data_IF_344790464194
#
_entry.id   IF_344790464194
#
_cell.length_a   1.000
_cell.length_b   1.000
_cell.length_c   1.000
_cell.angle_alpha   90.00
_cell.angle_beta   90.00
_cell.angle_gamma   90.00
#
_symmetry.space_group_name_H-M   'P 1'
#
loop_
_entity.id
_entity.type
_entity.pdbx_description
1 polymer ?
#
# COMPACT_ATOMS: atom_id res chain seq x y z
N UNK A 1 -3.44 12.97 9.00
CA UNK A 1 -3.21 13.32 8.31
C UNK A 1 -3.96 14.46 7.03
N UNK A 2 -3.21 15.35 6.74
CA UNK A 2 -3.63 16.12 5.69
C UNK A 2 -3.54 15.95 4.10
N UNK A 3 -4.69 16.26 3.78
CA UNK A 3 -4.78 15.63 2.01
C UNK A 3 -5.39 16.44 1.56
N UNK A 4 -4.72 16.44 0.31
CA UNK A 4 -5.32 17.77 -0.78
C UNK A 4 -6.41 16.88 -1.44
N UNK A 5 -6.82 17.18 -2.52
CA UNK A 5 -8.25 16.56 -2.98
C UNK A 5 -7.13 15.78 -4.67
N UNK A 6 -6.08 15.93 -4.63
CA UNK A 6 -5.16 15.59 -5.72
C UNK A 6 -4.13 13.96 -5.04
N UNK A 7 -4.30 14.02 -3.85
CA UNK A 7 -3.63 12.91 -2.64
C UNK A 7 -4.67 11.90 -2.55
N UNK A 8 -6.15 11.55 -2.93
CA UNK A 8 -6.75 11.24 -2.66
C UNK A 8 -7.49 10.27 -3.81
N UNK A 9 -7.47 9.17 -3.89
CA UNK A 9 -8.93 8.52 -4.59
C UNK A 9 -9.35 7.48 -4.14
N UNK A 10 -10.84 7.19 -4.12
CA UNK A 10 -11.47 6.00 -4.02
C UNK A 10 -11.72 5.01 -4.83
N UNK A 11 -11.78 3.67 -4.09
CA UNK A 11 -11.68 2.71 -5.01
C UNK A 11 -12.62 1.37 -4.40
N UNK A 12 -12.69 0.64 -5.71
CA UNK A 12 -13.73 -0.89 -5.51
C UNK A 12 -13.43 -1.84 -4.09
N UNK A 13 -12.99 -1.14 -2.94
CA UNK A 13 -12.01 -1.69 -1.90
C UNK A 13 -10.55 -2.09 -2.40
N UNK A 14 -9.91 -1.75 -0.95
CA UNK A 14 -8.67 -1.80 -1.33
C UNK A 14 -7.82 -3.49 -1.88
N UNK A 15 -8.63 -4.46 -2.16
CA UNK A 15 -8.24 -5.79 -3.11
C UNK A 15 -8.16 -5.39 -4.62
N UNK A 16 -9.45 -4.41 -5.09
CA UNK A 16 -9.41 -3.97 -6.83
C UNK A 16 -8.31 -2.68 -7.08
N UNK A 17 -8.50 -2.14 -5.88
CA UNK A 17 -7.24 -0.68 -6.52
C UNK A 17 -5.79 -1.29 -6.48
N UNK A 18 -5.39 -2.20 -5.37
CA UNK A 18 -4.08 -2.80 -4.74
C UNK A 18 -3.95 -3.78 -6.52
N UNK A 19 -4.92 -4.60 -6.72
CA UNK A 19 -4.92 -5.50 -8.14
C UNK A 19 -4.25 -4.49 -9.23
N UNK A 20 -4.95 -3.78 -9.05
CA UNK A 20 -4.77 -2.30 -10.75
C UNK A 20 -3.19 -1.35 -10.34
N UNK A 21 -3.13 -1.14 -9.15
CA UNK A 21 -2.05 -0.54 -9.49
C UNK A 21 -0.63 -0.14 -9.67
N UNK A 22 -0.49 -1.72 -9.81
CA UNK A 22 0.59 -2.29 -10.46
C UNK A 22 0.62 -1.87 -12.36
N UNK A 23 -0.12 -2.04 -12.54
CA UNK A 23 -0.18 -1.57 -14.30
C UNK A 23 -0.61 -0.05 -14.68
N UNK A 24 -0.51 0.79 -13.39
CA UNK A 24 -0.45 1.94 -13.85
C UNK A 24 1.56 2.50 -13.16
N UNK A 25 2.33 1.79 -12.62
CA UNK A 25 3.60 2.11 -12.10
C UNK A 25 4.28 0.90 -12.50
N UNK A 26 3.91 -0.06 -13.55
CA UNK A 26 4.94 -1.08 -14.30
C UNK A 26 4.82 -1.46 -15.52
N UNK A 27 5.80 -1.45 -16.40
CA UNK A 27 5.88 -1.78 -17.52
C UNK A 27 6.25 -3.26 -17.65
N UNK A 28 5.89 -3.94 -18.18
CA UNK A 28 6.13 -5.52 -18.94
C UNK A 28 7.90 -6.00 -18.03
N UNK A 29 8.74 -6.71 -17.47
CA UNK A 29 9.67 -6.64 -17.06
C UNK A 29 10.09 -6.08 -16.11
N UNK A 30 9.51 -4.96 -15.86
CA UNK A 30 9.94 -4.45 -14.32
C UNK A 30 10.08 -5.00 -13.23
N UNK A 31 10.80 -4.90 -11.96
CA UNK A 31 10.94 -5.78 -11.18
C UNK A 31 9.80 -5.28 -9.83
N UNK A 32 9.48 -5.84 -9.09
CA UNK A 32 8.37 -5.44 -7.68
C UNK A 32 9.22 -6.06 -6.50
N UNK A 33 9.21 -5.76 -5.17
CA UNK A 33 9.48 -5.88 -4.06
C UNK A 33 7.75 -6.33 -3.24
N UNK A 34 7.86 -7.77 -2.72
CA UNK A 34 6.83 -8.36 -2.30
C UNK A 34 7.34 -9.28 -0.95
N UNK A 35 6.30 -8.67 0.07
CA UNK A 35 6.67 -9.98 1.25
C UNK A 35 6.25 -11.12 1.57
N UNK A 36 7.25 -11.63 1.97
CA UNK A 36 6.98 -12.98 2.34
C UNK A 36 7.46 -13.72 3.88
N UNK A 37 6.22 -14.34 4.23
CA UNK A 37 5.49 -14.80 4.10
C UNK A 37 3.91 -13.19 3.86
N UNK A 38 2.89 -12.84 3.15
CA UNK A 38 2.52 -12.15 2.53
C UNK A 38 0.92 -12.38 1.81
N UNK A 39 0.00 -11.07 1.91
CA UNK A 39 -0.95 -11.39 1.63
C UNK A 39 -0.92 -11.78 -0.21
N UNK A 40 -1.81 -13.13 -0.94
CA UNK A 40 -1.66 -13.35 -1.92
C UNK A 40 -2.19 -12.22 -3.20
N UNK A 41 -2.77 -11.10 -3.17
CA UNK A 41 -2.91 -10.12 -3.66
C UNK A 41 -1.55 -9.37 -4.55
N UNK A 42 -0.48 -9.36 -3.20
CA UNK A 42 0.31 -8.38 -3.47
C UNK A 42 1.40 -8.77 -4.60
N UNK A 43 1.64 -10.15 -4.69
CA UNK A 43 2.17 -11.05 -6.09
C UNK A 43 1.09 -10.74 -6.98
N UNK A 44 -0.27 -11.24 -7.09
CA UNK A 44 -0.97 -10.95 -7.91
C UNK A 44 -1.05 -9.85 -8.98
N UNK A 45 -0.58 -8.24 -7.99
CA UNK A 45 -0.14 -6.93 -8.70
C UNK A 45 0.61 -7.08 -9.46
N UNK A 46 1.67 -7.79 -9.50
CA UNK A 46 2.97 -7.36 -10.63
C UNK A 46 2.52 -8.38 -10.96
N UNK A 47 1.83 -9.60 -11.00
CA UNK A 47 1.79 -10.62 -12.32
C UNK A 47 0.83 -10.28 -13.14
N UNK A 48 -0.13 -9.43 -12.60
CA UNK A 48 -1.50 -9.08 -13.68
C UNK A 48 -0.53 -7.29 -14.47
N UNK A 49 0.81 -6.76 -14.42
CA UNK A 49 0.99 -6.09 -14.60
C UNK A 49 2.29 -6.70 -15.30
N UNK A 50 2.66 -7.75 -15.37
CA UNK A 50 3.87 -8.39 -15.98
C UNK A 50 5.19 -8.14 -15.74
N UNK A 51 5.20 -7.95 -13.97
CA UNK A 51 6.55 -7.96 -13.67
C UNK A 51 6.53 -8.94 -12.56
N UNK A 52 8.35 -8.78 -12.62
CA UNK A 52 9.05 -10.05 -11.76
C UNK A 52 9.06 -9.63 -10.36
N UNK A 53 8.91 -10.71 -9.57
CA UNK A 53 8.49 -10.39 -8.30
C UNK A 53 9.85 -11.10 -7.26
N UNK A 54 9.95 -10.43 -6.92
CA UNK A 54 11.33 -10.52 -6.18
C UNK A 54 11.00 -10.71 -4.51
N UNK A 55 10.65 -11.50 -3.54
CA UNK A 55 10.04 -12.02 -2.40
C UNK A 55 11.44 -11.51 -1.55
N UNK A 56 11.18 -10.24 -0.77
CA UNK A 56 11.92 -10.21 0.33
C UNK A 56 11.40 -11.26 1.72
N UNK A 57 11.90 -11.33 2.68
CA UNK A 57 11.57 -12.27 3.95
C UNK A 57 11.52 -11.43 5.49
N UNK A 58 10.40 -11.53 6.13
CA UNK A 58 9.94 -11.23 7.10
C UNK A 58 10.17 -12.89 8.04
N UNK A 59 10.85 -12.62 9.04
CA UNK A 59 10.96 -13.44 9.75
C UNK A 59 10.91 -13.39 11.50
N UNK A 60 10.63 -14.10 11.90
CA UNK A 60 10.01 -13.87 13.79
C UNK A 60 11.33 -12.85 14.07
N UNK A 61 12.52 -13.71 13.96
CA UNK A 61 13.89 -12.98 14.46
C UNK A 61 14.19 -11.81 14.32
N UNK A 62 13.18 -11.17 13.10
CA UNK A 62 13.59 -9.45 12.79
C UNK A 62 12.01 -9.15 13.42
N UNK A 63 11.19 -9.08 13.66
CA UNK A 63 10.27 -8.77 14.28
C UNK A 63 9.13 -9.15 13.03
N UNK A 64 9.33 -9.80 12.20
CA UNK A 64 8.80 -9.89 11.09
C UNK A 64 8.78 -8.80 10.29
N UNK A 65 9.89 -7.75 10.16
CA UNK A 65 10.34 -6.60 9.70
C UNK A 65 11.19 -6.96 8.38
N UNK A 66 10.80 -6.20 7.33
CA UNK A 66 12.33 -6.86 6.36
C UNK A 66 13.43 -6.47 6.48
N UNK A 67 14.46 -7.19 6.36
CA UNK A 67 15.74 -6.52 6.25
C UNK A 67 16.25 -6.16 5.13
N UNK A 68 16.08 -4.13 5.05
CA UNK A 68 16.11 -3.18 3.88
C UNK A 68 17.79 -2.96 3.59
N UNK A 69 18.44 -3.35 4.32
CA UNK A 69 19.57 -3.29 4.21
C UNK A 69 20.90 -4.22 3.60
N UNK A 70 19.94 -5.55 3.46
CA UNK A 70 20.65 -6.72 2.53
C UNK A 70 19.80 -7.61 1.38
N UNK A 71 18.79 -6.42 0.47
CA UNK A 71 18.46 -6.26 -0.55
C UNK A 71 19.19 -6.39 -1.02
N UNK A 72 19.85 -7.57 -1.99
CA UNK A 72 20.49 -7.16 -3.30
C UNK A 72 20.68 -6.23 -4.11
N UNK A 73 21.74 -4.79 -4.23
CA UNK A 73 21.40 -3.99 -5.10
C UNK A 73 20.99 -3.98 -6.33
N UNK A 74 21.41 -5.31 -6.87
CA UNK A 74 20.89 -5.32 -8.62
C UNK A 74 19.49 -5.73 -8.56
N UNK A 75 18.76 -6.26 -7.66
CA UNK A 75 17.28 -5.46 -7.30
C UNK A 75 16.66 -4.36 -7.04
N UNK A 76 17.65 -3.64 -6.57
CA UNK A 76 17.53 -2.49 -6.03
C UNK A 76 16.62 -1.96 -6.94
N UNK A 77 17.88 -1.44 -8.33
CA UNK A 77 18.32 -0.59 -8.97
C UNK A 77 17.18 -1.10 -10.37
N UNK A 78 16.15 -2.34 -10.49
CA UNK A 78 15.20 -2.84 -10.83
C UNK A 78 13.99 -2.77 -10.26
N UNK A 79 13.83 -2.82 -9.21
CA UNK A 79 12.75 -2.26 -8.47
C UNK A 79 11.55 -0.58 -8.61
N UNK A 80 10.85 -0.91 -8.99
CA UNK A 80 10.18 0.11 -9.09
C UNK A 80 9.05 0.40 -7.70
N UNK A 81 8.70 -0.52 -7.50
CA UNK A 81 7.94 -0.33 -6.19
C UNK A 81 8.03 -1.79 -4.95
N UNK A 82 7.81 -1.44 -3.72
CA UNK A 82 7.78 -2.15 -3.10
C UNK A 82 6.55 -1.94 -1.88
N UNK A 83 5.77 -3.49 -1.81
CA UNK A 83 4.68 -3.24 -1.36
C UNK A 83 4.85 -3.71 0.43
N UNK A 84 4.03 -2.86 1.01
CA UNK A 84 4.61 -3.36 2.80
C UNK A 84 3.18 -3.12 3.32
N UNK A 85 2.72 -3.76 4.46
CA UNK A 85 1.64 -3.96 4.92
C UNK A 85 2.07 -3.62 6.63
N UNK A 86 1.34 -3.20 7.40
CA UNK A 86 1.00 -3.07 8.79
C UNK A 86 0.16 -2.42 9.58
N UNK A 87 -0.36 -3.41 10.16
CA UNK A 87 -0.61 -4.94 10.90
C UNK A 87 -0.53 -5.83 9.89
N UNK A 88 -0.30 -6.92 9.62
CA UNK A 88 0.25 -7.61 7.92
C UNK A 88 -0.64 -8.74 8.48
N UNK A 89 -1.34 -9.17 7.64
CA UNK A 89 -2.11 -10.46 7.51
C UNK A 89 -1.13 -11.18 6.24
N UNK A 90 -0.44 -12.51 6.87
CA UNK A 90 -1.05 -13.17 7.90
C UNK A 90 -0.08 -13.07 9.71
N UNK A 91 0.84 -12.31 9.87
CA UNK A 91 0.79 -12.73 10.91
C UNK A 91 0.92 -11.47 12.00
N UNK A 92 0.02 -10.69 11.81
CA UNK A 92 -0.61 -9.75 12.70
C UNK A 92 0.26 -8.96 13.58
N UNK A 93 1.68 -8.14 13.21
CA UNK A 93 2.62 -7.81 13.73
C UNK A 93 2.61 -5.69 13.46
N UNK A 94 2.72 -5.08 13.71
CA UNK A 94 2.97 -3.55 14.10
C UNK A 94 4.06 -3.41 13.89
N UNK A 95 4.04 -2.08 12.66
CA UNK A 95 5.78 -2.10 12.91
C UNK A 95 5.77 -0.85 14.11
N UNK A 96 6.61 -0.48 13.97
CA UNK A 96 7.02 0.40 15.56
C UNK A 96 7.50 1.77 14.16
N UNK A 97 7.68 2.76 15.08
CA UNK A 97 7.57 4.43 13.99
C UNK A 97 9.16 4.33 13.37
N UNK A 98 10.22 3.98 14.10
CA UNK A 98 11.16 3.89 13.25
C UNK A 98 11.53 3.24 12.35
N UNK A 99 10.66 2.15 12.05
CA UNK A 99 10.96 1.31 10.84
C UNK A 99 10.14 2.15 9.78
N UNK A 100 8.93 2.82 9.84
CA UNK A 100 8.45 3.55 8.87
C UNK A 100 9.94 5.21 8.47
N UNK A 101 10.18 5.40 9.20
CA UNK A 101 11.04 6.03 8.98
C UNK A 101 12.15 5.63 8.08
N UNK A 102 13.13 4.76 8.39
CA UNK A 102 13.86 4.17 7.98
C UNK A 102 13.56 3.10 6.42
N UNK A 103 12.20 2.96 6.29
CA UNK A 103 11.51 2.95 5.22
C UNK A 103 11.75 3.51 4.15
N UNK A 104 10.90 5.01 4.67
CA UNK A 104 11.19 6.41 3.94
C UNK A 104 12.26 6.42 3.19
N UNK A 105 13.57 6.92 4.78
CA UNK A 105 14.84 7.10 4.39
C UNK A 105 15.41 5.46 2.50
N UNK A 106 15.18 4.62 2.99
CA UNK A 106 15.01 3.66 2.22
C UNK A 106 14.59 3.76 0.18
N UNK A 107 13.29 4.04 0.48
CA UNK A 107 12.60 4.49 -0.86
C UNK A 107 13.26 5.94 -1.41
N UNK A 108 13.38 7.14 -0.54
CA UNK A 108 14.17 7.91 -1.39
C UNK A 108 15.71 7.33 -1.85
N UNK A 109 16.69 6.69 -1.12
CA UNK A 109 17.67 6.24 -1.25
C UNK A 109 17.91 5.35 -2.99
N UNK A 110 16.73 5.06 -2.92
CA UNK A 110 16.82 4.23 -3.81
C UNK A 110 15.73 4.16 -5.13
N UNK A 111 15.02 5.33 -5.02
CA UNK A 111 14.24 5.73 -5.87
C UNK A 111 13.17 4.42 -5.79
N UNK A 112 12.91 4.26 -5.34
CA UNK A 112 11.83 2.71 -5.12
C UNK A 112 10.25 3.67 -4.44
N UNK A 113 9.12 3.13 -5.26
CA UNK A 113 7.75 3.59 -4.71
C UNK A 113 7.07 2.66 -3.65
N UNK A 114 6.77 3.24 -2.19
CA UNK A 114 6.42 2.11 -1.58
C UNK A 114 4.98 2.48 -1.72
N UNK A 115 4.26 1.30 -1.31
CA UNK A 115 2.67 0.81 -1.52
C UNK A 115 1.99 0.60 0.02
N UNK A 116 1.70 0.79 0.64
CA UNK A 116 1.27 0.97 2.30
C UNK A 116 -0.20 0.17 2.08
N UNK A 117 -0.11 -0.95 2.64
CA UNK A 117 -1.82 -1.91 2.68
C UNK A 117 -2.30 -1.17 4.40
N UNK A 118 -3.04 -0.59 4.65
CA UNK A 118 -3.45 -0.40 5.51
C UNK A 118 -4.68 -0.74 5.93
N UNK A 119 -4.99 -2.22 6.23
CA UNK A 119 -5.95 -2.57 6.29
C UNK A 119 -6.83 -2.70 7.77
N UNK A 120 -5.82 -2.79 8.47
CA UNK A 120 -6.01 -3.24 10.12
C UNK A 120 -5.29 -2.20 10.84
N UNK A 121 -4.97 -1.25 10.78
CA UNK A 121 -4.85 0.18 11.63
C UNK A 121 -5.72 0.73 12.94
N UNK A 122 -6.71 0.06 12.57
CA UNK A 122 -7.71 0.44 13.30
C UNK A 122 -8.50 -0.47 14.55
N UNK A 123 -7.82 -2.19 14.11
CA UNK A 123 -8.22 -3.35 15.00
C UNK A 123 -6.98 -3.65 15.98
N UNK A 124 -6.63 -2.51 16.49
CA UNK A 124 -5.31 -3.20 17.44
C UNK A 124 -5.60 -3.28 18.70
N UNK A 125 -5.94 -4.39 19.83
CA UNK A 125 -6.43 -4.75 20.48
C UNK A 125 -5.42 -4.62 22.21
N UNK A 126 -4.22 -4.09 21.53
CA UNK A 126 -3.42 -3.36 22.53
C UNK A 126 -3.62 -2.21 22.51
N UNK A 127 -2.93 -0.84 23.54
CA UNK A 127 -2.84 0.11 23.91
C UNK A 127 -2.15 1.16 22.89
N UNK A 128 -1.74 0.32 21.79
CA UNK A 128 -0.84 1.25 20.72
C UNK A 128 -1.49 1.05 19.82
N UNK A 129 -2.22 1.88 19.42
CA UNK A 129 -3.10 2.58 18.14
C UNK A 129 -2.01 2.12 16.84
N UNK A 130 -2.39 1.84 16.06
CA UNK A 130 -1.89 1.78 14.41
C UNK A 130 -1.59 3.17 13.82
N UNK A 131 -0.19 2.91 13.27
CA UNK A 131 -0.18 4.23 12.78
C UNK A 131 -0.10 4.47 10.84
N UNK A 132 -0.90 5.56 10.48
CA UNK A 132 -0.78 5.59 9.36
C UNK A 132 0.64 5.66 8.47
N UNK A 133 1.27 4.65 7.47
CA UNK A 133 2.59 5.41 7.01
C UNK A 133 2.82 6.99 6.55
N UNK A 134 1.49 7.35 5.77
CA UNK A 134 1.61 9.16 5.87
C UNK A 134 1.46 10.24 6.75
N UNK A 135 1.87 9.28 8.68
CA UNK A 135 1.51 10.33 9.70
C UNK A 135 3.55 10.77 9.25
N UNK A 136 3.79 9.89 8.51
CA UNK A 136 5.47 10.70 8.81
C UNK A 136 6.35 11.47 7.54
N UNK A 137 7.12 12.21 8.14
CA UNK A 137 8.15 13.24 7.41
C UNK A 137 8.56 12.35 6.12
N UNK A 138 7.86 13.06 4.67
CA UNK A 138 8.73 12.34 3.42
C UNK A 138 7.69 11.01 3.02
N UNK A 139 7.16 10.86 3.93
CA UNK A 139 5.99 9.82 3.34
C UNK A 139 5.69 9.94 1.60
N UNK A 140 4.82 10.82 1.80
CA UNK A 140 3.95 11.44 0.46
C UNK A 140 5.02 11.62 -0.76
N UNK A 141 6.30 12.02 -0.26
CA UNK A 141 7.24 12.02 -1.26
C UNK A 141 7.55 11.03 -2.09
N UNK A 142 7.20 9.42 -1.37
CA UNK A 142 7.68 8.40 -1.49
C UNK A 142 6.76 7.05 -2.27
N UNK A 143 5.26 7.35 -1.68
CA UNK A 143 4.22 6.61 -1.57
C UNK A 143 3.02 6.89 -1.67
N UNK A 144 2.46 5.87 -1.40
CA UNK A 144 0.99 5.51 -1.20
C UNK A 144 0.32 5.09 -0.42
N UNK A 145 -0.81 5.15 0.57
CA UNK A 145 -1.49 3.82 1.41
C UNK A 145 -2.62 3.72 0.64
N UNK A 146 -2.54 2.83 1.26
CA UNK A 146 -5.00 1.76 0.72
C UNK A 146 -5.15 2.07 2.58
N UNK A 147 -6.04 2.48 2.21
CA UNK A 147 -7.19 2.86 3.56
C UNK A 147 -8.25 2.02 3.50
N UNK A 148 -8.82 0.99 4.45
CA UNK A 148 -9.91 0.11 3.86
C UNK A 148 -11.34 0.04 4.73
N UNK A 149 -12.38 0.46 4.32
CA UNK A 149 -13.44 0.77 5.83
C UNK A 149 -13.83 -0.50 5.77
N UNK A 150 -13.79 -1.80 5.01
CA UNK A 150 -13.95 -3.19 5.20
C UNK A 150 -13.68 -3.80 6.52
N UNK A 151 -12.72 -3.24 7.21
CA UNK A 151 -12.49 -4.24 8.43
C UNK A 151 -12.85 -2.75 9.57
N UNK A 152 -12.42 -2.03 9.79
CA UNK A 152 -12.60 -0.91 10.60
C UNK A 152 -14.43 -0.50 10.98
N UNK A 153 -14.30 -0.58 9.78
CA UNK A 153 -16.44 -0.14 9.62
C UNK A 153 -17.21 -1.52 9.05
N UNK A 154 -16.84 -2.59 9.65
CA UNK A 154 -17.18 -3.75 8.94
C UNK A 154 -18.23 -3.79 8.03
N UNK A 155 -17.46 -2.77 6.73
CA UNK A 155 -18.13 -2.20 5.73
C UNK A 155 -18.06 -3.24 4.45
N UNK A 156 -17.20 -4.53 4.46
CA UNK A 156 -16.64 -5.60 3.51
C UNK A 156 -17.44 -5.20 2.42
N UNK A 157 -19.03 -5.63 2.60
CA UNK A 157 -19.64 -6.05 1.40
C UNK A 157 -19.98 -4.67 0.11
N UNK A 158 -19.64 -3.26 1.45
CA UNK A 158 -19.48 -1.78 0.12
C UNK A 158 -18.81 -1.73 -0.84
N UNK A 159 -17.85 -2.53 -0.98
CA UNK A 159 -16.34 -2.25 -1.42
C UNK A 159 -15.87 -1.06 -1.80
N UNK A 160 -15.70 -0.20 -0.92
CA UNK A 160 -15.26 1.12 -0.77
C UNK A 160 -13.56 1.47 0.15
N UNK A 161 -12.60 1.52 -0.22
CA UNK A 161 -11.37 2.11 0.14
C UNK A 161 -10.71 3.29 -0.80
N UNK A 162 -9.73 3.64 -0.28
CA UNK A 162 -9.19 4.98 -0.04
C UNK A 162 -7.73 4.86 -0.82
N UNK A 163 -7.43 5.00 -1.93
CA UNK A 163 -5.45 5.24 -2.15
C UNK A 163 -5.65 6.48 -1.54
N UNK A 164 -4.47 7.12 -1.00
CA UNK A 164 -3.97 8.42 -0.73
C UNK A 164 -2.56 8.24 -0.39
N UNK A 165 -1.87 9.88 -0.76
CA UNK A 165 -0.65 9.91 -0.27
C UNK A 165 -0.32 10.40 -1.48
N UNK A 166 1.13 10.37 -2.25
CA UNK A 166 1.80 10.86 -3.29
C UNK A 166 0.79 11.33 -5.02
N UNK A 167 0.67 12.56 -4.67
CA UNK A 167 -0.39 13.05 -5.99
C UNK A 167 0.08 12.74 -7.51
N UNK A 168 1.84 12.42 -7.57
CA UNK A 168 1.65 11.89 -8.73
C UNK A 168 1.39 10.27 -9.29
N UNK A 169 1.45 9.73 -7.91
CA UNK A 169 1.27 8.28 -8.28
C UNK A 169 -0.12 8.04 -8.41
N UNK A 170 -1.35 8.81 -7.38
CA UNK A 170 -2.19 8.52 -7.32
C UNK A 170 -2.63 9.30 -9.02
N UNK A 171 -2.25 10.74 -9.58
CA UNK A 171 -2.98 11.20 -10.78
C UNK A 171 -2.48 9.91 -11.91
N UNK A 172 -1.61 8.93 -11.87
CA UNK A 172 -1.45 7.96 -12.90
C UNK A 172 -2.34 6.86 -12.65
N UNK A 173 -2.27 6.48 -11.52
CA UNK A 173 -3.74 5.89 -11.14
C UNK A 173 -5.07 6.48 -11.83
N UNK A 174 -5.04 7.26 -11.40
CA UNK A 174 -6.92 7.83 -12.27
C UNK A 174 -6.67 7.55 -13.63
N UNK A 175 -5.41 7.93 -14.11
CA UNK A 175 -5.59 7.77 -15.66
C UNK A 175 -6.06 6.68 -15.77
N UNK A 176 -5.43 5.43 -15.27
CA UNK A 176 -5.71 4.13 -15.59
C UNK A 176 -7.49 3.65 -15.09
N UNK A 177 -7.41 4.01 -13.73
CA UNK A 177 -9.13 3.73 -13.48
C UNK A 177 -9.86 4.52 -14.47
N UNK A 178 -9.51 5.83 -14.80
CA UNK A 178 -10.80 6.52 -15.94
C UNK A 178 -11.03 5.04 -16.93
N UNK A 179 -10.39 4.72 -17.07
CA UNK A 179 -10.75 3.23 -18.74
C UNK A 179 -10.88 1.88 -17.84
N UNK A 180 -11.24 1.88 -16.85
CA UNK A 180 -11.60 0.64 -16.23
C UNK A 180 -12.95 0.97 -15.68
N UNK A 181 -13.66 1.81 -14.78
CA UNK A 181 -15.01 2.20 -14.12
C UNK A 181 -14.74 4.09 -13.90
N UNK A 182 -15.90 4.40 -13.87
CA UNK A 182 -16.41 5.75 -13.65
C UNK A 182 -17.00 6.36 -12.27
N UNK A 183 -15.99 5.44 -11.61
CA UNK A 183 -16.34 5.79 -10.23
C UNK A 183 -17.53 5.25 -9.37
N UNK A 184 -17.63 5.25 -7.98
CA UNK A 184 -17.92 3.68 -7.15
C UNK A 184 -19.91 5.00 -6.67
N UNK A 185 -20.45 3.85 -6.69
CA UNK A 185 -22.04 4.06 -6.83
C UNK A 185 -22.20 4.98 -5.61
N UNK A 186 -22.80 6.14 -5.78
CA UNK A 186 -23.09 7.55 -4.55
C UNK A 186 -23.36 6.95 -3.48
N UNK A 187 -24.32 5.93 -3.76
CA UNK A 187 -24.83 5.26 -1.84
C UNK A 187 -23.72 5.13 -0.93
N UNK A 188 -23.37 4.16 -2.10
CA UNK A 188 -21.59 3.61 -1.01
C UNK A 188 -20.81 4.87 -0.43
N UNK A 189 -20.55 6.04 -1.72
CA UNK A 189 -20.04 6.91 -1.51
C UNK A 189 -20.46 7.94 0.09
N UNK A 190 -21.81 8.25 -0.01
CA UNK A 190 -22.52 8.43 1.48
C UNK A 190 -22.80 7.62 2.63
N UNK A 191 -22.55 6.53 2.68
CA UNK A 191 -22.32 5.72 3.61
C UNK A 191 -20.79 5.87 4.02
N UNK A 192 -19.93 6.10 2.99
CA UNK A 192 -18.67 6.12 3.79
C UNK A 192 -18.34 6.93 4.34
N UNK A 193 -18.63 8.45 4.11
CA UNK A 193 -18.91 9.57 4.64
C UNK A 193 -19.83 9.74 5.75
N UNK A 194 -20.77 8.64 5.97
CA UNK A 194 -21.44 9.07 7.60
C UNK A 194 -20.71 8.23 8.31
N UNK A 195 -20.15 7.10 7.90
CA UNK A 195 -18.96 5.84 8.49
C UNK A 195 -17.84 6.53 9.06
N UNK A 196 -17.15 7.47 8.29
CA UNK A 196 -15.91 8.50 8.88
C UNK A 196 -16.08 9.61 9.64
#
# INVERSE_FOLDING_TARGET
VDLEPDEIMSVYGSQEGMAHIGMALCNPGDTILVPNPGYPLFEMNGIMAGAHIEYYKIEEKNGYLPDLEHIPEEILKQAQYMIVSYPLNPVCVCAPDEFYERLIAFAKKNNIIIIHDNAYSDIIFTRKQGRSFLSFEGAKDVGVEFYSLSKSYNLTGARISFVIGNKKIVEKFKILRSQIDYGIFLPVQYAAIAAL
#
